data_IF_841885936273
#
_entry.id   IF_841885936273
#
_cell.length_a   1.000
_cell.length_b   1.000
_cell.length_c   1.000
_cell.angle_alpha   90.00
_cell.angle_beta   90.00
_cell.angle_gamma   90.00
#
_symmetry.space_group_name_H-M   'P 1'
#
loop_
_entity.id
_entity.type
_entity.pdbx_description
1 polymer ?
#
# COMPACT_ATOMS: atom_id res chain seq x y z
N UNK A 1 -50.72 37.96 11.60
CA UNK A 1 -49.92 37.90 10.26
C UNK A 1 -48.50 37.57 10.72
N UNK A 2 -47.89 36.20 11.04
CA UNK A 2 -46.97 35.84 11.27
C UNK A 2 -45.86 35.65 10.30
N UNK A 3 -44.79 35.59 10.28
CA UNK A 3 -44.04 35.20 9.26
C UNK A 3 -42.60 35.21 10.33
N UNK A 4 -41.77 33.78 10.78
CA UNK A 4 -40.50 33.31 11.50
C UNK A 4 -40.06 32.98 10.52
N UNK A 5 -39.17 33.37 9.92
CA UNK A 5 -37.98 32.80 9.03
C UNK A 5 -37.14 31.74 9.47
N UNK A 6 -37.19 30.05 9.44
CA UNK A 6 -36.46 29.70 9.68
C UNK A 6 -35.29 29.30 8.44
N UNK A 7 -34.15 29.49 9.34
CA UNK A 7 -32.76 29.29 8.75
C UNK A 7 -32.48 27.88 8.69
N UNK A 8 -32.60 27.61 7.66
CA UNK A 8 -32.23 25.99 7.10
C UNK A 8 -30.62 26.13 7.05
N UNK A 9 -30.29 25.64 8.21
CA UNK A 9 -28.63 24.90 8.33
C UNK A 9 -28.63 23.61 7.61
N UNK A 10 -28.05 23.87 6.43
CA UNK A 10 -27.90 22.16 5.81
C UNK A 10 -26.25 22.26 6.62
N UNK A 11 -26.65 20.78 7.50
CA UNK A 11 -25.49 20.46 7.92
C UNK A 11 -24.81 19.39 6.45
N UNK A 12 -24.17 20.10 5.74
CA UNK A 12 -23.06 19.04 5.41
C UNK A 12 -22.07 18.48 6.21
N UNK A 13 -23.16 16.93 6.20
CA UNK A 13 -22.27 15.50 7.07
C UNK A 13 -21.25 15.42 5.72
N UNK A 14 -20.12 15.83 5.94
CA UNK A 14 -18.58 15.46 5.49
C UNK A 14 -18.78 14.11 5.73
N UNK A 15 -18.86 13.12 4.46
CA UNK A 15 -18.97 11.56 4.31
C UNK A 15 -17.34 11.19 4.96
N UNK A 16 -17.27 10.95 6.23
CA UNK A 16 -15.81 10.44 6.59
C UNK A 16 -15.60 9.05 5.36
N UNK A 17 -15.35 8.94 4.65
CA UNK A 17 -14.53 7.85 3.78
C UNK A 17 -13.84 6.92 5.14
N UNK A 18 -15.38 6.03 5.79
CA UNK A 18 -14.18 4.80 6.31
C UNK A 18 -14.04 3.91 4.82
N UNK A 19 -12.68 3.65 5.00
CA UNK A 19 -11.92 3.25 3.86
C UNK A 19 -12.61 1.40 3.68
N UNK A 20 -13.29 2.02 2.65
CA UNK A 20 -14.55 0.42 2.13
C UNK A 20 -13.89 -0.04 1.56
N UNK A 21 -13.63 -1.71 1.51
CA UNK A 21 -13.47 -2.59 0.45
C UNK A 21 -13.72 -2.44 -0.68
N UNK A 22 -13.23 -1.73 -1.46
CA UNK A 22 -13.59 -1.73 -3.24
C UNK A 22 -13.28 -2.91 -3.73
N UNK A 23 -13.95 -4.03 -4.24
CA UNK A 23 -13.84 -4.99 -4.80
C UNK A 23 -13.49 -5.13 -6.20
N UNK A 24 -13.77 -3.78 -7.23
CA UNK A 24 -12.83 -3.21 -8.39
C UNK A 24 -11.74 -2.66 -8.75
N UNK A 25 -11.40 -1.92 -7.62
CA UNK A 25 -9.63 -1.62 -7.29
C UNK A 25 -8.74 -2.69 -7.31
N UNK A 26 -9.65 -3.83 -5.78
CA UNK A 26 -8.89 -4.76 -5.41
C UNK A 26 -8.63 -5.77 -6.97
N UNK A 27 -9.40 -5.92 -7.57
CA UNK A 27 -9.58 -6.65 -8.71
C UNK A 27 -8.75 -6.18 -9.89
N UNK A 28 -8.36 -4.86 -9.76
CA UNK A 28 -7.37 -4.60 -11.15
C UNK A 28 -5.58 -4.40 -10.63
N UNK A 29 -5.82 -5.18 -9.22
CA UNK A 29 -4.40 -5.66 -8.84
C UNK A 29 -4.05 -6.81 -9.48
N UNK A 30 -4.92 -7.79 -9.60
CA UNK A 30 -4.52 -9.26 -9.50
C UNK A 30 -5.00 -9.93 -11.19
N UNK A 31 -4.01 -11.25 -11.33
CA UNK A 31 -4.57 -11.83 -12.65
C UNK A 31 -6.04 -12.20 -12.76
N UNK A 32 -6.21 -12.30 -14.04
CA UNK A 32 -7.66 -13.21 -14.12
C UNK A 32 -8.20 -14.25 -13.79
N UNK A 33 -9.26 -14.57 -13.29
CA UNK A 33 -9.39 -15.43 -12.96
C UNK A 33 -9.02 -15.95 -11.15
N UNK A 34 -8.69 -15.23 -10.58
CA UNK A 34 -8.30 -15.05 -8.96
C UNK A 34 -9.61 -14.82 -8.15
N UNK A 35 -9.70 -15.83 -7.37
CA UNK A 35 -10.79 -15.96 -6.56
C UNK A 35 -10.03 -15.71 -4.82
N UNK A 36 -10.74 -14.55 -4.74
CA UNK A 36 -10.49 -13.92 -3.11
C UNK A 36 -11.54 -14.36 -2.20
N UNK A 37 -11.22 -14.19 -0.86
CA UNK A 37 -12.61 -14.24 0.02
C UNK A 37 -12.67 -12.51 0.03
N UNK A 38 -14.58 -12.52 0.30
CA UNK A 38 -15.06 -11.16 0.28
C UNK A 38 -15.15 -10.60 1.82
N UNK A 39 -14.00 -9.74 2.36
CA UNK A 39 -13.47 -8.91 3.63
C UNK A 39 -15.13 -9.14 4.45
N UNK A 40 -16.13 -8.48 3.45
CA UNK A 40 -17.22 -8.29 4.31
C UNK A 40 -17.96 -9.26 4.86
N UNK A 41 -17.48 -10.47 4.36
CA UNK A 41 -18.57 -11.66 4.10
C UNK A 41 -17.62 -13.15 4.59
N UNK A 42 -18.18 -13.98 5.55
CA UNK A 42 -17.46 -14.83 5.77
C UNK A 42 -17.57 -15.99 4.66
N UNK A 43 -19.29 -16.11 4.28
CA UNK A 43 -19.66 -17.20 3.47
C UNK A 43 -19.44 -16.79 1.62
N UNK A 44 -18.68 -15.47 1.56
CA UNK A 44 -18.55 -14.97 0.14
C UNK A 44 -16.99 -14.63 -0.38
N UNK A 45 -17.21 -14.72 -1.57
CA UNK A 45 -16.17 -14.67 -2.76
C UNK A 45 -16.25 -14.12 -3.64
N UNK A 46 -14.75 -13.58 -4.25
CA UNK A 46 -15.20 -12.51 -5.49
C UNK A 46 -14.13 -13.62 -6.38
N UNK A 47 -14.74 -12.85 -7.77
CA UNK A 47 -13.74 -13.80 -8.88
C UNK A 47 -13.05 -12.68 -9.80
N UNK A 48 -11.93 -12.05 -9.79
CA UNK A 48 -11.72 -10.99 -10.75
C UNK A 48 -11.19 -11.98 -12.32
N UNK A 49 -12.78 -11.09 -12.81
CA UNK A 49 -12.06 -11.35 -14.70
C UNK A 49 -12.32 -10.23 -14.97
N UNK A 50 -11.25 -9.89 -15.76
CA UNK A 50 -10.54 -8.92 -16.48
C UNK A 50 -11.04 -7.89 -15.80
N UNK A 51 -10.39 -7.77 -14.66
CA UNK A 51 -10.10 -6.77 -13.84
C UNK A 51 -11.77 -6.59 -13.12
N UNK A 52 -13.10 -6.83 -13.16
CA UNK A 52 -14.18 -6.91 -12.39
C UNK A 52 -14.54 -8.11 -11.93
N UNK A 53 -15.02 -7.82 -10.69
CA UNK A 53 -15.17 -8.13 -9.47
C UNK A 53 -16.78 -8.93 -9.59
N UNK A 54 -16.43 -10.45 -9.88
CA UNK A 54 -17.67 -11.52 -9.78
C UNK A 54 -18.13 -11.86 -8.52
N UNK A 55 -19.19 -11.56 -7.62
CA UNK A 55 -19.44 -12.44 -6.49
C UNK A 55 -20.22 -13.38 -6.32
N UNK A 56 -19.70 -14.16 -5.14
CA UNK A 56 -20.39 -15.69 -5.05
C UNK A 56 -20.42 -15.65 -3.74
N UNK A 57 -21.45 -16.66 -3.31
CA UNK A 57 -21.70 -17.15 -1.91
C UNK A 57 -21.81 -18.16 -1.91
N UNK A 58 -21.49 -19.23 -0.66
CA UNK A 58 -21.39 -19.99 -0.64
C UNK A 58 -22.97 -20.66 0.37
N UNK A 59 -23.03 -21.85 0.59
CA UNK A 59 -24.44 -21.71 1.34
C UNK A 59 -24.56 -21.60 2.60
N UNK A 60 -25.66 -21.60 3.28
CA UNK A 60 -25.81 -21.19 5.17
C UNK A 60 -25.11 -22.60 5.87
N UNK A 61 -24.25 -21.96 7.00
CA UNK A 61 -23.27 -22.48 7.79
C UNK A 61 -21.93 -22.98 7.11
N UNK A 62 -21.51 -22.53 5.98
CA UNK A 62 -20.41 -22.47 5.18
C UNK A 62 -19.61 -21.40 5.34
N UNK A 63 -18.53 -21.36 5.27
CA UNK A 63 -17.10 -19.98 5.19
C UNK A 63 -16.49 -20.55 3.73
N UNK A 64 -16.00 -19.71 3.79
CA UNK A 64 -15.38 -19.66 2.05
C UNK A 64 -13.45 -19.43 2.44
N UNK A 65 -13.37 -20.76 2.34
CA UNK A 65 -11.87 -20.75 2.38
C UNK A 65 -10.96 -20.80 1.61
N UNK A 66 -9.98 -19.07 1.31
CA UNK A 66 -9.73 -18.77 0.31
C UNK A 66 -8.23 -19.74 0.03
N UNK A 67 -7.83 -20.54 0.39
CA UNK A 67 -6.42 -21.54 0.38
C UNK A 67 -7.12 -22.81 -0.30
N UNK A 68 -8.01 -23.21 -0.19
CA UNK A 68 -8.79 -24.79 -0.71
C UNK A 68 -9.72 -24.25 -1.72
N UNK A 69 -9.77 -22.79 -1.83
CA UNK A 69 -11.25 -22.50 -3.15
C UNK A 69 -11.90 -23.44 -2.64
N UNK A 70 -12.86 -23.82 -1.64
CA UNK A 70 -14.06 -24.71 -1.06
C UNK A 70 -14.40 -23.86 -0.21
N UNK A 71 -16.02 -23.92 -0.24
CA UNK A 71 -17.17 -23.77 0.78
C UNK A 71 -16.58 -24.94 2.02
N UNK A 72 -16.25 -24.63 3.46
CA UNK A 72 -16.00 -25.43 4.31
C UNK A 72 -17.13 -25.32 5.34
N UNK A 73 -17.13 -26.19 6.27
CA UNK A 73 -18.30 -25.80 7.56
C UNK A 73 -17.73 -24.80 8.37
N UNK A 74 -18.29 -23.98 8.70
CA UNK A 74 -18.52 -22.89 9.50
C UNK A 74 -17.72 -23.06 10.60
N UNK A 75 -17.48 -24.12 11.53
CA UNK A 75 -16.78 -24.36 12.50
C UNK A 75 -15.38 -24.80 12.53
N UNK A 76 -15.16 -24.76 11.21
CA UNK A 76 -13.49 -25.32 10.89
C UNK A 76 -12.43 -24.52 10.49
N UNK A 77 -13.24 -22.92 10.01
CA UNK A 77 -12.16 -21.90 10.31
C UNK A 77 -12.73 -20.69 10.74
N UNK A 78 -12.03 -19.81 11.30
CA UNK A 78 -12.15 -18.68 11.92
C UNK A 78 -12.72 -17.45 10.98
N UNK A 79 -14.23 -17.23 10.94
CA UNK A 79 -14.87 -15.66 10.62
C UNK A 79 -13.57 -14.35 10.44
N UNK A 80 -12.79 -13.76 10.09
CA UNK A 80 -12.33 -12.99 9.82
C UNK A 80 -13.11 -11.88 8.92
N UNK A 81 -13.82 -10.75 9.31
CA UNK A 81 -14.36 -10.49 8.41
C UNK A 81 -14.80 -8.62 8.76
N UNK A 82 -14.74 -7.64 8.35
CA UNK A 82 -15.20 -6.00 8.60
C UNK A 82 -16.38 -5.82 8.88
N UNK A 83 -17.27 -6.75 8.39
CA UNK A 83 -18.97 -7.28 9.08
C UNK A 83 -18.33 -7.35 10.22
N UNK A 84 -18.91 -7.04 11.22
CA UNK A 84 -18.76 -7.46 13.00
C UNK A 84 -19.62 -8.91 12.99
N UNK A 85 -20.77 -8.53 12.48
CA UNK A 85 -22.06 -10.15 12.48
C UNK A 85 -21.56 -10.81 11.95
N UNK A 86 -20.98 -10.64 10.61
CA UNK A 86 -20.74 -12.08 9.35
C UNK A 86 -20.81 -13.02 10.22
N UNK A 87 -19.93 -13.53 11.23
CA UNK A 87 -20.24 -14.77 11.57
C UNK A 87 -21.62 -15.56 12.47
N UNK A 88 -22.41 -14.79 12.15
CA UNK A 88 -23.77 -15.07 13.48
C UNK A 88 -24.40 -15.80 12.71
N UNK A 89 -24.60 -15.59 11.27
CA UNK A 89 -25.09 -15.37 10.29
C UNK A 89 -26.69 -15.10 10.69
N UNK A 90 -26.84 -14.06 10.83
CA UNK A 90 -28.19 -13.42 11.71
C UNK A 90 -28.93 -13.74 13.14
N UNK A 91 -28.00 -14.73 13.47
CA UNK A 91 -28.18 -15.21 14.91
C UNK A 91 -28.07 -14.04 15.96
N UNK A 92 -28.55 -14.07 17.30
CA UNK A 92 -28.03 -12.89 18.08
C UNK A 92 -26.65 -13.52 19.01
N UNK A 93 -25.65 -13.04 19.23
CA UNK A 93 -24.77 -13.28 19.99
C UNK A 93 -23.68 -11.70 20.03
N UNK A 94 -22.23 -12.64 20.46
CA UNK A 94 -20.97 -11.89 20.68
C UNK A 94 -20.21 -12.08 19.74
N UNK A 95 -19.56 -11.07 18.87
CA UNK A 95 -18.46 -10.87 18.36
C UNK A 95 -17.26 -10.36 18.72
N UNK A 96 -15.92 -11.03 17.93
CA UNK A 96 -14.80 -9.89 18.99
C UNK A 96 -14.88 -8.65 17.90
N UNK A 97 -13.87 -7.79 18.19
CA UNK A 97 -13.67 -6.94 17.17
C UNK A 97 -12.55 -7.29 16.67
N UNK A 98 -12.12 -7.31 15.49
CA UNK A 98 -11.38 -8.07 14.79
C UNK A 98 -10.12 -6.64 14.84
N UNK A 99 -10.05 -5.43 14.79
CA UNK A 99 -9.43 -4.24 15.19
C UNK A 99 -8.94 -4.08 16.52
N UNK A 100 -10.01 -4.12 17.75
CA UNK A 100 -9.06 -3.89 18.28
C UNK A 100 -9.94 -5.06 19.65
N UNK A 101 -8.67 -5.35 20.52
CA UNK A 101 -9.21 -6.55 21.53
C UNK A 101 -9.74 -6.34 22.79
N UNK A 102 -9.91 -4.63 23.19
CA UNK A 102 -10.42 -4.06 24.22
C UNK A 102 -12.26 -4.06 24.18
N UNK A 103 -12.23 -4.22 22.54
CA UNK A 103 -13.83 -4.17 22.06
C UNK A 103 -14.23 -5.36 21.83
N UNK A 104 -15.54 -5.19 21.48
CA UNK A 104 -16.53 -6.65 21.23
C UNK A 104 -18.33 -6.20 20.34
N UNK A 105 -18.30 -6.80 19.91
CA UNK A 105 -19.87 -6.41 18.90
C UNK A 105 -20.81 -7.37 19.48
N UNK A 106 -22.16 -6.74 20.11
CA UNK A 106 -23.47 -7.12 20.44
C UNK A 106 -23.94 -7.37 19.12
N UNK A 107 -24.47 -8.84 18.42
CA UNK A 107 -25.52 -8.83 16.97
C UNK A 107 -26.62 -8.63 17.66
N UNK A 108 -27.67 -8.28 17.06
CA UNK A 108 -29.27 -8.64 16.81
C UNK A 108 -29.60 -8.74 15.99
N UNK A 109 -29.73 -9.93 14.82
CA UNK A 109 -30.28 -9.68 13.52
C UNK A 109 -29.39 -8.98 12.54
N UNK A 110 -28.24 -9.36 12.84
CA UNK A 110 -27.20 -8.43 11.56
C UNK A 110 -27.22 -7.00 12.59
N UNK A 111 -27.86 -6.23 13.10
CA UNK A 111 -27.43 -5.07 13.88
C UNK A 111 -26.17 -5.20 14.66
N UNK A 112 -25.29 -4.67 14.29
CA UNK A 112 -24.27 -4.86 15.32
C UNK A 112 -24.44 -3.07 16.60
N UNK A 113 -23.90 -3.38 17.73
CA UNK A 113 -23.70 -2.68 19.03
C UNK A 113 -22.32 -2.76 19.80
N UNK A 114 -21.51 -1.10 19.70
CA UNK A 114 -20.37 -1.77 20.31
C UNK A 114 -20.26 -2.40 21.74
N UNK A 115 -19.30 -2.42 22.28
CA UNK A 115 -18.94 -2.85 23.45
C UNK A 115 -17.81 -2.87 24.24
N UNK A 116 -17.83 -2.52 25.26
CA UNK A 116 -15.92 -2.35 25.59
C UNK A 116 -15.73 -3.30 26.90
N UNK A 117 -14.37 -4.04 27.18
CA UNK A 117 -14.05 -4.49 28.26
C UNK A 117 -13.45 -3.52 29.13
N UNK A 118 -13.68 -3.70 30.16
CA UNK A 118 -12.89 -2.98 31.29
C UNK A 118 -10.80 -2.93 31.35
N UNK A 119 -10.78 -2.12 32.01
CA UNK A 119 -8.92 -2.03 31.41
C UNK A 119 -8.41 -3.39 32.45
N UNK A 120 -7.34 -4.03 31.17
CA UNK A 120 -6.82 -4.96 31.02
C UNK A 120 -7.31 -6.29 31.15
N UNK A 121 -8.58 -5.96 30.48
CA UNK A 121 -9.65 -6.83 29.63
C UNK A 121 -9.59 -7.30 28.33
N UNK A 122 -9.85 -8.03 27.92
CA UNK A 122 -9.78 -8.78 26.31
C UNK A 122 -10.81 -9.33 26.42
N UNK A 123 -11.27 -9.61 25.16
CA UNK A 123 -12.75 -10.22 24.54
C UNK A 123 -11.89 -11.46 24.32
N UNK A 124 -12.59 -12.15 24.87
CA UNK A 124 -12.36 -13.81 24.29
C UNK A 124 -13.16 -14.56 23.34
N UNK A 125 -13.55 -14.48 22.15
CA UNK A 125 -14.21 -15.00 21.18
C UNK A 125 -14.78 -16.54 21.06
N UNK A 126 -13.65 -17.55 22.02
CA UNK A 126 -14.03 -18.74 22.54
C UNK A 126 -15.18 -18.56 23.32
N UNK A 127 -15.06 -17.89 24.58
CA UNK A 127 -15.74 -17.79 25.67
C UNK A 127 -17.50 -16.95 25.65
N UNK A 128 -17.08 -15.73 24.52
CA UNK A 128 -17.48 -14.80 24.47
C UNK A 128 -18.08 -13.60 26.35
N UNK A 129 -16.62 -13.55 26.48
CA UNK A 129 -16.55 -12.65 27.82
C UNK A 129 -15.17 -12.00 28.15
N UNK A 130 -15.33 -11.18 28.13
CA UNK A 130 -14.06 -10.13 28.84
C UNK A 130 -13.41 -10.84 29.45
N UNK A 131 -11.83 -11.20 29.22
CA UNK A 131 -11.33 -12.02 30.47
C UNK A 131 -9.85 -11.24 30.63
N UNK A 132 -9.39 -11.69 31.80
CA UNK A 132 -8.35 -10.65 32.33
C UNK A 132 -7.32 -11.37 31.41
N UNK A 133 -6.10 -10.28 30.87
CA UNK A 133 -5.06 -10.97 30.13
C UNK A 133 -5.02 -12.08 28.84
N UNK A 134 -6.20 -12.26 28.49
CA UNK A 134 -6.18 -13.20 27.08
C UNK A 134 -5.37 -12.60 26.05
N UNK A 135 -4.60 -13.72 25.85
CA UNK A 135 -3.78 -12.86 24.42
C UNK A 135 -4.72 -13.15 23.07
N UNK A 136 -5.32 -11.48 22.90
CA UNK A 136 -5.74 -11.50 21.84
C UNK A 136 -4.91 -11.12 20.81
N UNK A 137 -5.05 -11.80 19.29
CA UNK A 137 -4.34 -11.00 17.91
C UNK A 137 -5.46 -10.20 17.38
N UNK A 138 -5.02 -8.33 17.24
CA UNK A 138 -5.84 -8.05 16.27
C UNK A 138 -5.60 -8.23 14.60
N UNK A 139 -6.33 -8.24 13.66
CA UNK A 139 -6.06 -8.20 12.19
C UNK A 139 -7.03 -7.64 11.62
N UNK A 140 -6.80 -7.22 10.31
CA UNK A 140 -7.27 -6.62 9.12
C UNK A 140 -7.64 -7.16 8.65
N UNK A 141 -9.37 -7.41 8.56
CA UNK A 141 -9.59 -8.17 7.69
C UNK A 141 -9.32 -7.83 6.10
N UNK A 142 -9.23 -7.08 5.55
CA UNK A 142 -8.93 -6.10 4.35
C UNK A 142 -7.64 -6.10 3.60
N UNK A 143 -6.97 -6.98 4.57
CA UNK A 143 -5.19 -7.04 4.48
C UNK A 143 -5.17 -7.97 3.66
N UNK A 144 -4.32 -7.68 2.41
CA UNK A 144 -4.02 -8.53 1.27
C UNK A 144 -3.66 -10.03 1.87
N UNK A 145 -2.99 -10.52 2.81
CA UNK A 145 -3.22 -11.85 3.09
C UNK A 145 -3.86 -12.67 4.17
N UNK A 146 -4.95 -11.86 4.18
CA UNK A 146 -6.42 -12.08 4.99
C UNK A 146 -7.00 -12.40 3.23
N UNK A 147 -7.30 -11.82 2.66
CA UNK A 147 -8.07 -11.88 1.57
C UNK A 147 -7.86 -13.00 0.60
N UNK A 148 -6.44 -12.69 0.04
CA UNK A 148 -5.80 -13.59 -0.83
C UNK A 148 -5.24 -14.99 -0.29
N UNK A 149 -5.43 -16.04 -1.34
CA UNK A 149 -4.86 -17.15 -0.89
C UNK A 149 -2.70 -17.08 -1.36
N UNK A 150 -2.42 -18.21 -0.45
CA UNK A 150 -1.07 -18.04 -0.76
C UNK A 150 -0.33 -18.16 -2.23
N UNK A 151 0.60 -17.54 -2.58
CA UNK A 151 1.01 -17.85 -3.82
C UNK A 151 0.31 -16.96 -4.85
N UNK A 152 -0.57 -16.35 -4.60
CA UNK A 152 -0.77 -15.07 -5.64
C UNK A 152 -0.51 -13.87 -5.79
N UNK A 153 0.19 -13.59 -7.01
CA UNK A 153 1.07 -12.16 -6.86
C UNK A 153 -0.46 -10.85 -7.08
N UNK A 154 0.26 -9.63 -6.40
CA UNK A 154 -0.78 -8.22 -6.44
C UNK A 154 0.41 -7.27 -6.92
N UNK A 155 -0.57 -6.28 -7.93
CA UNK A 155 0.21 -5.46 -8.67
C UNK A 155 0.74 -4.47 -7.52
N UNK A 156 1.79 -3.52 -7.41
CA UNK A 156 1.72 -2.26 -6.46
C UNK A 156 0.92 -1.24 -7.44
N UNK A 157 0.00 -0.79 -6.97
CA UNK A 157 -0.30 0.25 -7.50
C UNK A 157 0.74 1.92 -7.26
N UNK A 158 1.71 1.88 -6.82
CA UNK A 158 2.36 2.70 -6.72
C UNK A 158 4.14 2.36 -7.17
N UNK A 159 4.26 1.20 -7.55
CA UNK A 159 5.12 0.77 -8.31
C UNK A 159 5.10 0.09 -9.77
N UNK A 160 5.21 0.49 -10.60
CA UNK A 160 5.09 0.26 -11.59
C UNK A 160 5.75 -1.18 -12.11
N UNK A 161 6.75 -1.50 -11.57
CA UNK A 161 7.41 -2.54 -11.53
C UNK A 161 7.47 -3.50 -10.76
N UNK A 162 6.64 -2.78 -9.35
CA UNK A 162 6.38 -3.98 -7.88
C UNK A 162 5.33 -4.66 -7.76
N UNK A 163 5.56 -5.75 -7.48
CA UNK A 163 4.25 -6.53 -6.78
C UNK A 163 4.24 -7.17 -5.94
N UNK A 164 3.82 -7.91 -5.09
CA UNK A 164 3.44 -8.22 -3.72
C UNK A 164 3.18 -9.58 -3.92
N UNK A 165 3.51 -10.44 -2.84
CA UNK A 165 3.16 -12.01 -3.17
C UNK A 165 2.61 -12.39 -1.31
N UNK A 166 1.76 -13.10 -1.22
CA UNK A 166 1.00 -13.57 0.06
C UNK A 166 1.71 -15.07 0.50
N UNK A 167 2.34 -15.11 1.46
CA UNK A 167 3.14 -16.59 2.04
C UNK A 167 2.85 -16.74 3.45
N UNK A 168 2.21 -17.63 4.21
CA UNK A 168 2.17 -17.66 5.35
C UNK A 168 1.38 -16.23 5.82
N UNK A 169 0.83 -16.05 5.19
CA UNK A 169 0.21 -14.78 6.09
C UNK A 169 0.87 -13.66 5.87
N UNK A 170 2.17 -13.20 5.21
CA UNK A 170 3.18 -12.43 5.13
C UNK A 170 2.94 -11.75 3.58
N UNK A 171 3.21 -10.65 3.66
CA UNK A 171 3.04 -10.08 2.49
C UNK A 171 4.60 -9.53 1.83
N UNK A 172 5.05 -10.38 0.67
CA UNK A 172 6.54 -10.25 0.67
C UNK A 172 6.49 -9.59 -0.86
N UNK A 173 7.13 -8.39 -0.55
CA UNK A 173 7.23 -7.26 -1.84
C UNK A 173 8.55 -7.84 -2.47
N UNK A 174 8.11 -7.57 -4.33
CA UNK A 174 9.51 -8.12 -5.28
C UNK A 174 9.26 -6.99 -6.38
N UNK A 175 10.10 -7.24 -7.57
CA UNK A 175 10.11 -6.07 -8.49
C UNK A 175 10.38 -6.94 -9.59
N UNK A 176 10.04 -6.50 -10.85
CA UNK A 176 10.37 -6.95 -12.37
C UNK A 176 11.75 -6.96 -12.48
N UNK A 177 12.39 -7.85 -13.63
CA UNK A 177 13.85 -6.98 -13.65
C UNK A 177 13.83 -5.69 -14.83
N UNK A 178 14.52 -4.96 -14.75
CA UNK A 178 14.66 -3.94 -14.98
C UNK A 178 14.61 -3.29 -16.62
N UNK A 179 13.46 -2.59 -16.35
CA UNK A 179 13.20 -2.20 -17.96
C UNK A 179 11.83 -3.02 -17.86
N UNK A 180 11.05 -3.69 -17.04
CA UNK A 180 9.68 -4.15 -17.00
C UNK A 180 9.00 -3.60 -16.15
N UNK A 181 7.64 -3.75 -16.26
CA UNK A 181 6.72 -3.64 -15.70
C UNK A 181 5.93 -4.47 -15.62
N UNK A 182 5.20 -4.72 -14.00
CA UNK A 182 4.55 -5.97 -13.66
C UNK A 182 2.66 -5.62 -14.51
N UNK A 183 2.48 -6.74 -14.95
CA UNK A 183 1.01 -6.98 -15.91
C UNK A 183 0.09 -7.89 -14.74
N UNK A 184 -0.47 -7.01 -14.02
CA UNK A 184 -1.01 -7.76 -13.11
C UNK A 184 -2.67 -8.79 -13.63
N UNK A 185 -2.89 -8.08 -15.18
CA UNK A 185 -3.74 -9.47 -15.72
C UNK A 185 -3.33 -10.25 -16.15
N UNK A 186 -2.38 -10.55 -16.52
CA UNK A 186 -1.38 -11.64 -16.88
C UNK A 186 -0.43 -12.52 -15.84
N UNK A 187 -0.74 -11.74 -14.92
CA UNK A 187 0.34 -12.25 -13.59
C UNK A 187 2.05 -12.29 -13.79
N UNK A 188 2.79 -11.51 -14.34
CA UNK A 188 3.98 -11.48 -15.27
C UNK A 188 4.38 -10.11 -15.62
N UNK A 189 5.58 -10.04 -15.61
CA UNK A 189 7.01 -8.68 -15.94
C UNK A 189 6.32 -8.88 -17.20
N UNK A 190 6.19 -7.25 -18.02
CA UNK A 190 5.85 -7.47 -19.57
C UNK A 190 6.54 -6.19 -19.63
N UNK A 191 6.77 -5.55 -20.79
CA UNK A 191 7.56 -4.81 -21.79
C UNK A 191 6.26 -3.31 -21.23
N UNK A 192 6.52 -2.50 -20.58
CA UNK A 192 5.94 -0.70 -20.10
C UNK A 192 5.20 -0.58 -21.56
N UNK A 193 5.16 -0.81 -22.81
CA UNK A 193 4.25 -0.14 -23.93
C UNK A 193 3.08 -1.61 -23.43
N UNK A 194 3.05 -2.44 -22.99
CA UNK A 194 1.80 -3.38 -22.63
C UNK A 194 1.26 -3.25 -21.44
N UNK A 195 1.72 -2.84 -20.59
CA UNK A 195 1.21 -2.69 -19.32
C UNK A 195 0.48 -1.20 -18.67
N UNK A 196 -0.96 -1.39 -18.87
CA UNK A 196 -1.18 -0.06 -18.22
C UNK A 196 -1.03 0.25 -16.79
N UNK A 197 -0.04 1.26 -16.69
CA UNK A 197 0.64 1.59 -15.21
C UNK A 197 0.08 3.29 -15.26
N UNK A 198 -0.98 3.61 -14.24
CA UNK A 198 -1.38 4.35 -13.68
C UNK A 198 -1.25 4.52 -12.11
N UNK A 199 0.43 4.90 -11.76
CA UNK A 199 0.94 4.87 -10.72
C UNK A 199 -0.16 5.97 -9.67
N UNK A 200 -0.74 5.68 -8.96
CA UNK A 200 -1.36 6.81 -7.90
C UNK A 200 -1.01 7.87 -7.13
N UNK A 201 0.49 7.84 -7.55
CA UNK A 201 1.09 9.20 -7.65
C UNK A 201 0.48 10.03 -8.18
N UNK A 202 -0.71 10.51 -8.12
CA UNK A 202 -1.48 11.83 -8.58
C UNK A 202 0.08 13.04 -8.76
N UNK A 203 0.72 12.38 -9.80
CA UNK A 203 1.35 13.26 -10.28
C UNK A 203 0.84 14.83 -10.48
N UNK A 204 0.51 15.86 -9.86
CA UNK A 204 0.26 17.15 -10.20
C UNK A 204 0.18 17.33 -11.41
N UNK A 205 -1.12 17.61 -12.45
CA UNK A 205 -1.49 17.77 -13.80
C UNK A 205 -0.26 18.97 -13.87
N UNK A 206 1.15 18.44 -13.81
CA UNK A 206 1.47 19.41 -14.45
C UNK A 206 1.60 19.71 -15.86
N UNK A 207 1.24 20.59 -16.41
CA UNK A 207 0.71 20.68 -18.17
C UNK A 207 2.79 19.94 -18.82
N UNK A 208 2.88 19.46 -19.64
CA UNK A 208 4.10 18.40 -20.18
C UNK A 208 4.68 20.25 -20.92
N UNK A 209 4.01 21.31 -21.25
CA UNK A 209 4.68 22.30 -21.43
C UNK A 209 5.54 23.41 -20.24
N UNK A 210 5.08 22.80 -18.95
CA UNK A 210 6.74 23.08 -17.96
C UNK A 210 7.70 22.02 -17.46
N UNK A 211 7.44 20.94 -17.98
CA UNK A 211 8.65 20.28 -17.69
C UNK A 211 9.70 19.70 -19.39
N UNK A 212 8.76 19.85 -20.21
CA UNK A 212 9.66 19.37 -21.40
C UNK A 212 9.51 20.73 -22.36
N UNK A 213 10.88 20.89 -22.64
CA UNK A 213 10.86 22.51 -23.33
C UNK A 213 11.19 21.66 -25.14
N UNK A 214 11.66 20.55 -25.27
CA UNK A 214 11.78 19.67 -26.64
C UNK A 214 11.48 17.93 -26.16
N UNK A 215 11.08 17.31 -27.19
CA UNK A 215 11.22 15.84 -27.28
C UNK A 215 12.81 15.28 -27.55
N UNK A 216 12.81 14.00 -26.84
CA UNK A 216 13.64 13.01 -26.52
C UNK A 216 14.63 13.28 -25.36
N UNK A 217 14.56 14.05 -24.58
CA UNK A 217 14.91 14.11 -23.40
C UNK A 217 14.30 13.57 -22.19
N UNK A 218 14.98 13.75 -20.87
CA UNK A 218 14.58 13.31 -19.58
C UNK A 218 14.82 14.56 -18.65
N UNK A 219 13.71 14.88 -18.13
CA UNK A 219 13.73 15.66 -16.68
C UNK A 219 13.09 14.34 -15.51
N UNK A 220 13.16 15.20 -14.52
CA UNK A 220 12.72 14.77 -12.90
C UNK A 220 11.25 15.02 -13.30
N UNK A 221 10.84 14.36 -12.44
CA UNK A 221 9.25 14.02 -12.16
C UNK A 221 8.56 15.28 -11.25
N UNK A 222 9.78 15.92 -9.93
CA UNK A 222 9.52 16.72 -9.29
C UNK A 222 8.70 16.06 -7.94
N UNK A 223 8.78 14.96 -7.64
CA UNK A 223 7.79 14.49 -6.76
C UNK A 223 9.04 13.70 -6.09
N UNK A 224 9.91 12.94 -6.71
CA UNK A 224 10.92 11.61 -5.91
C UNK A 224 12.26 12.07 -6.12
N UNK A 225 13.15 10.95 -5.65
CA UNK A 225 14.23 10.97 -6.08
C UNK A 225 14.72 10.31 -6.98
N UNK A 226 13.81 8.86 -7.67
CA UNK A 226 14.26 8.58 -8.46
C UNK A 226 13.58 8.29 -9.87
N UNK A 227 12.37 9.54 -9.54
CA UNK A 227 11.44 9.22 -10.27
C UNK A 227 11.72 10.01 -11.42
N UNK A 228 11.21 10.20 -13.02
CA UNK A 228 11.45 11.08 -13.82
C UNK A 228 10.17 10.83 -14.90
N UNK A 229 10.20 12.04 -16.02
CA UNK A 229 9.43 11.75 -17.08
C UNK A 229 10.42 11.54 -18.26
N UNK A 230 10.14 10.60 -19.89
CA UNK A 230 10.81 11.16 -20.64
C UNK A 230 9.69 12.09 -21.84
N UNK A 231 10.50 12.83 -22.38
CA UNK A 231 9.64 13.40 -22.84
C UNK A 231 9.51 13.44 -24.45
N UNK A 232 8.59 12.69 -24.78
CA UNK A 232 8.12 11.98 -26.39
C UNK A 232 6.77 12.90 -27.01
N UNK A 233 6.90 12.61 -28.48
CA UNK A 233 5.53 13.19 -29.22
C UNK A 233 4.53 12.27 -29.18
N UNK A 234 3.21 13.07 -29.00
CA UNK A 234 2.04 12.35 -29.28
C UNK A 234 2.22 11.67 -30.72
N UNK A 235 1.58 10.43 -30.48
CA UNK A 235 1.23 9.60 -31.02
C UNK A 235 -0.32 8.93 -31.48
N UNK A 236 -1.02 9.84 -31.50
CA UNK A 236 -3.12 9.11 -31.24
C UNK A 236 -3.26 10.72 -32.21
N UNK A 237 -2.43 11.12 -33.11
CA UNK A 237 -3.05 12.36 -33.52
C UNK A 237 -3.41 13.63 -32.88
N UNK A 238 -2.82 13.64 -31.65
CA UNK A 238 -2.74 14.79 -31.06
C UNK A 238 -1.65 15.68 -31.17
N UNK A 239 -1.00 16.99 -31.74
CA UNK A 239 0.09 17.46 -31.70
C UNK A 239 0.96 18.26 -30.28
N UNK A 240 1.30 17.47 -29.68
CA UNK A 240 2.27 17.98 -28.53
C UNK A 240 2.93 17.49 -27.75
N UNK A 241 4.00 17.82 -26.62
CA UNK A 241 4.75 16.34 -25.67
C UNK A 241 3.84 15.75 -25.13
N UNK A 242 4.28 14.72 -24.70
CA UNK A 242 3.31 13.88 -23.95
C UNK A 242 4.44 13.13 -22.82
N UNK A 243 4.34 13.36 -21.42
CA UNK A 243 5.25 12.48 -20.46
C UNK A 243 4.92 11.33 -20.45
N UNK A 244 6.34 10.75 -20.42
CA UNK A 244 6.11 9.17 -20.20
C UNK A 244 6.76 9.09 -19.23
N UNK A 245 6.20 8.68 -17.51
CA UNK A 245 6.60 8.75 -16.15
C UNK A 245 7.79 7.32 -16.69
N UNK A 246 9.23 7.31 -15.57
CA UNK A 246 9.91 6.72 -15.87
C UNK A 246 10.53 6.76 -14.53
N UNK A 247 10.93 5.08 -13.56
CA UNK A 247 12.20 5.77 -11.82
C UNK A 247 12.92 4.76 -12.20
N UNK A 248 14.16 5.22 -11.65
CA UNK A 248 15.21 4.46 -11.71
C UNK A 248 15.26 3.22 -10.53
N UNK A 249 16.18 2.20 -11.07
CA UNK A 249 16.23 0.95 -9.85
C UNK A 249 16.66 0.96 -8.79
N UNK A 250 16.23 0.23 -8.01
CA UNK A 250 16.79 0.02 -6.35
C UNK A 250 18.46 0.73 -6.60
N UNK A 251 18.43 1.47 -5.50
CA UNK A 251 19.59 2.42 -4.97
C UNK A 251 20.02 3.51 -5.93
N UNK A 252 19.39 3.66 -6.68
CA UNK A 252 19.33 4.79 -7.96
C UNK A 252 18.92 6.26 -7.86
N UNK A 253 18.81 7.45 -8.08
CA UNK A 253 17.93 8.65 -8.34
C UNK A 253 18.16 9.14 -9.37
N UNK A 254 17.35 9.81 -9.96
CA UNK A 254 17.77 10.71 -11.18
C UNK A 254 18.21 11.83 -10.99
N UNK A 255 19.35 11.55 -12.21
CA UNK A 255 19.89 13.11 -12.25
C UNK A 255 19.27 13.63 -13.32
N UNK A 256 18.86 14.89 -13.60
CA UNK A 256 18.36 15.57 -15.06
C UNK A 256 19.73 16.32 -15.78
N UNK A 257 21.02 16.19 -15.11
CA UNK A 257 22.05 16.95 -15.62
C UNK A 257 22.44 15.73 -17.06
N UNK A 258 22.79 16.66 -17.79
CA UNK A 258 23.19 15.98 -19.40
C UNK A 258 22.54 15.10 -19.55
N UNK A 259 21.51 15.77 -19.94
CA UNK A 259 20.36 14.14 -20.67
C UNK A 259 19.51 13.23 -20.00
N UNK A 260 20.14 13.21 -18.85
CA UNK A 260 18.72 12.32 -17.78
C UNK A 260 20.02 11.19 -17.65
N UNK A 261 20.04 10.70 -16.41
CA UNK A 261 20.76 9.25 -16.05
C UNK A 261 20.59 9.11 -14.89
N UNK A 262 20.23 7.71 -14.03
CA UNK A 262 19.74 6.93 -12.68
C UNK A 262 21.42 6.66 -12.62
N UNK A 263 22.07 7.98 -11.34
CA UNK A 263 22.94 7.76 -10.62
C UNK A 263 23.12 6.94 -9.18
N UNK A 264 24.07 6.40 -8.68
CA UNK A 264 23.99 6.17 -7.29
C UNK A 264 23.56 7.04 -6.06
N UNK A 265 22.32 6.58 -5.62
CA UNK A 265 21.92 7.51 -4.06
C UNK A 265 23.33 8.38 -3.97
N UNK A 266 24.11 7.92 -3.29
CA UNK A 266 25.26 8.67 -2.88
C UNK A 266 26.19 9.98 -3.64
N UNK A 267 25.33 9.97 -4.73
CA UNK A 267 26.09 10.72 -5.63
C UNK A 267 25.95 11.38 -6.15
N UNK A 268 24.16 11.97 -5.46
CA UNK A 268 23.33 13.07 -5.98
C UNK A 268 22.63 13.70 -4.55
N UNK A 269 22.59 15.02 -4.53
CA UNK A 269 21.62 15.25 -3.61
C UNK A 269 20.39 15.33 -3.93
N UNK A 270 19.31 15.07 -3.25
CA UNK A 270 17.76 14.89 -3.40
C UNK A 270 17.61 15.50 -1.69
N UNK A 271 16.17 16.35 -2.37
CA UNK A 271 15.49 17.14 -1.27
C UNK A 271 14.06 16.57 -1.14
N UNK A 272 14.03 14.94 -2.07
CA UNK A 272 12.87 14.70 -1.60
C UNK A 272 13.20 13.19 -0.59
N UNK A 273 11.98 12.62 -0.54
CA UNK A 273 12.02 11.17 0.43
C UNK A 273 13.16 10.07 -0.16
N UNK A 274 14.71 10.34 0.55
CA UNK A 274 15.71 9.54 0.25
C UNK A 274 15.38 8.08 0.59
N UNK A 275 13.99 7.77 1.18
CA UNK A 275 13.77 6.21 1.41
C UNK A 275 13.50 5.81 0.08
N UNK A 276 13.10 6.40 -0.82
CA UNK A 276 12.50 5.59 -1.62
C UNK A 276 13.15 4.71 -2.77
N UNK A 277 12.68 3.48 -2.75
CA UNK A 277 13.40 2.07 -3.39
C UNK A 277 14.35 1.42 -2.54
N UNK A 278 14.59 1.85 -1.18
CA UNK A 278 15.27 1.10 -0.29
C UNK A 278 14.45 -0.20 0.72
N UNK A 279 14.70 -1.00 1.72
CA UNK A 279 14.28 -1.09 2.90
C UNK A 279 13.09 -2.03 2.52
N UNK A 280 12.88 -3.06 1.54
CA UNK A 280 11.95 -3.87 1.12
C UNK A 280 11.98 -4.89 1.70
N UNK A 281 12.72 -5.70 2.58
CA UNK A 281 12.84 -6.95 3.45
C UNK A 281 13.18 -6.62 4.87
N UNK A 282 14.40 -5.43 4.89
CA UNK A 282 14.74 -5.03 6.21
C UNK A 282 15.08 -3.49 6.35
N UNK A 283 15.08 -3.16 7.42
CA UNK A 283 15.74 -1.71 7.69
C UNK A 283 16.93 -1.24 7.00
N UNK A 284 16.66 -0.59 6.26
CA UNK A 284 18.18 0.26 5.69
C UNK A 284 18.07 1.98 6.26
N UNK A 285 19.14 2.46 6.39
CA UNK A 285 19.65 3.73 6.60
C UNK A 285 19.79 4.13 5.43
N UNK A 286 20.01 5.59 5.40
CA UNK A 286 20.48 6.52 4.18
C UNK A 286 20.92 8.08 4.49
N UNK A 287 21.65 8.24 4.13
CA UNK A 287 22.38 9.62 4.46
C UNK A 287 20.81 11.00 4.00
N UNK A 288 21.23 11.44 5.47
CA UNK A 288 20.03 12.76 4.73
C UNK A 288 20.99 14.05 4.40
N UNK A 289 20.61 15.00 3.35
CA UNK A 289 20.61 15.86 2.52
C UNK A 289 21.88 16.87 3.28
N UNK A 290 22.57 17.54 2.95
CA UNK A 290 22.55 19.57 3.57
C UNK A 290 23.38 18.81 5.18
N UNK A 291 23.89 17.90 5.79
CA UNK A 291 24.30 17.73 7.07
C UNK A 291 25.82 17.40 7.08
N UNK A 292 26.84 17.33 6.44
CA UNK A 292 27.69 17.30 6.13
C UNK A 292 28.61 15.69 6.08
N UNK A 293 27.69 14.70 6.13
CA UNK A 293 27.51 13.16 5.69
C UNK A 293 27.23 12.67 7.84
N UNK A 294 27.29 13.69 8.29
CA UNK A 294 26.72 13.22 9.99
C UNK A 294 25.32 12.47 10.86
N UNK A 295 24.62 12.82 9.30
CA UNK A 295 23.31 12.28 9.80
C UNK A 295 22.67 11.00 9.14
N UNK A 296 21.53 10.26 9.42
CA UNK A 296 21.06 9.31 8.87
C UNK A 296 19.64 8.95 8.67
N UNK A 297 18.94 8.57 8.21
CA UNK A 297 17.59 8.45 7.83
C UNK A 297 17.00 7.28 8.10
N UNK A 298 16.15 6.65 8.50
CA UNK A 298 15.84 5.37 8.79
C UNK A 298 14.71 4.83 7.86
N UNK A 299 14.78 4.16 7.17
CA UNK A 299 13.96 3.77 5.77
C UNK A 299 13.08 2.24 6.22
N UNK A 300 12.32 1.94 5.92
CA UNK A 300 11.47 0.87 5.98
C UNK A 300 10.44 0.68 4.95
N UNK A 301 10.47 -0.13 4.14
CA UNK A 301 9.11 -0.31 3.13
C UNK A 301 9.31 1.04 2.18
N UNK A 302 10.48 1.94 1.81
CA UNK A 302 10.11 2.80 0.90
C UNK A 302 10.06 4.15 1.60
N UNK A 303 9.80 4.76 3.11
CA UNK A 303 9.13 5.37 3.69
C UNK A 303 10.38 5.84 4.67
N UNK A 304 10.16 7.20 5.22
CA UNK A 304 10.89 7.49 6.26
C UNK A 304 10.01 7.24 7.69
N UNK A 305 10.67 6.79 8.78
CA UNK A 305 10.34 6.38 9.87
C UNK A 305 10.86 6.54 10.72
N UNK A 306 11.92 7.28 10.48
CA UNK A 306 13.01 8.20 11.94
C UNK A 306 14.22 8.53 10.93
N UNK A 307 14.63 9.37 12.03
CA UNK A 307 16.18 9.97 11.73
C UNK A 307 17.68 9.74 12.77
N UNK A 308 18.67 9.59 12.43
CA UNK A 308 19.86 9.96 13.51
C UNK A 308 20.98 10.83 13.18
N UNK A 309 21.75 10.89 14.54
CA UNK A 309 22.97 10.99 13.97
C UNK A 309 24.00 10.16 14.02
N UNK A 310 25.00 10.25 14.05
CA UNK A 310 26.15 9.65 14.49
C UNK A 310 27.23 10.08 15.89
N UNK A 311 27.21 9.28 16.44
CA UNK A 311 27.69 9.98 17.83
C UNK A 311 29.44 10.35 17.40
N UNK A 312 29.56 11.27 18.96
CA UNK A 312 31.18 11.71 18.41
C UNK A 312 31.30 12.67 17.67
N UNK A 313 29.97 12.93 17.21
CA UNK A 313 30.41 14.20 15.65
C UNK A 313 30.88 13.36 14.49
N UNK A 314 31.03 11.68 14.66
CA UNK A 314 31.32 11.01 12.98
C UNK A 314 30.51 11.03 11.60
N UNK A 315 30.74 10.03 11.43
CA UNK A 315 29.86 10.32 9.58
C UNK A 315 29.21 9.12 9.55
N UNK A 316 28.21 8.88 9.07
CA UNK A 316 27.58 7.95 8.10
C UNK A 316 28.10 7.36 6.92
N UNK A 317 28.33 6.40 6.96
CA UNK A 317 29.07 5.57 5.63
C UNK A 317 27.51 4.81 5.39
N UNK A 318 27.05 5.51 4.09
CA UNK A 318 25.37 4.55 3.65
C UNK A 318 25.80 3.60 3.20
N UNK A 319 26.88 3.53 2.12
CA UNK A 319 27.96 2.14 1.70
C UNK A 319 27.49 0.85 2.65
N UNK A 320 28.21 1.11 4.21
CA UNK A 320 28.52 0.26 5.21
C UNK A 320 27.75 0.38 5.69
N UNK A 321 26.25 1.02 6.04
CA UNK A 321 25.33 1.33 7.11
C UNK A 321 25.78 1.27 8.50
N UNK A 322 26.81 2.42 8.12
CA UNK A 322 27.05 2.47 9.80
C UNK A 322 27.70 3.91 10.19
N UNK A 323 27.96 3.93 11.73
CA UNK A 323 28.79 5.70 11.93
C UNK A 323 30.56 4.84 11.87
N UNK A 324 30.51 5.69 11.12
CA UNK A 324 32.26 5.77 11.27
C UNK A 324 32.91 7.35 11.51
N UNK A 325 34.68 7.12 12.15
CA UNK A 325 35.47 8.29 12.13
C UNK A 325 35.79 8.69 10.95
N UNK A 326 36.06 7.74 10.18
CA UNK A 326 36.27 8.62 8.93
C UNK A 326 35.79 9.25 8.37
N UNK A 327 36.59 10.14 7.88
CA UNK A 327 35.55 11.59 7.04
C UNK A 327 34.98 10.53 5.70
N UNK A 328 33.49 11.07 5.64
CA UNK A 328 32.31 10.60 4.58
C UNK A 328 32.35 11.38 3.73
N UNK A 329 32.21 11.92 2.47
CA UNK A 329 32.41 12.79 1.36
C UNK A 329 31.21 12.42 -0.11
N UNK A 330 30.17 11.65 0.81
CA UNK A 330 29.14 11.52 -0.50
C UNK A 330 28.96 13.08 -0.89
N UNK A 331 28.53 13.19 -2.08
CA UNK A 331 28.04 14.30 -2.61
C UNK A 331 26.33 14.58 -2.41
N UNK A 332 25.61 13.40 -2.00
CA UNK A 332 24.45 13.24 -1.55
C UNK A 332 24.72 13.98 -0.50
N UNK A 333 25.29 14.60 0.69
CA UNK A 333 24.88 14.54 1.99
C UNK A 333 26.07 15.80 2.56
N UNK A 334 27.21 16.34 1.27
CA UNK A 334 28.24 17.35 1.43
C UNK A 334 27.34 18.64 1.56
N UNK A 335 27.39 19.98 2.10
CA UNK A 335 26.92 20.68 2.45
C UNK A 335 26.83 21.33 1.18
N UNK A 336 25.72 21.84 0.96
CA UNK A 336 25.50 22.59 -0.49
C UNK A 336 25.38 24.52 -0.65
#
# INVERSE_FOLDING_TARGET
MLYQGILLISLFFATVNCASFNPEEFCSLLTNGTRIKDPRACNAWITCIDGEAVSGTCEDNLFYDRNTFKCVNSSTIDCLSSNPCAALNGEIGFNANPYNCSTYYYCNKGSATPGYCDTDYTFDPGTKVCVRGYPCKTSNPESYCNILPDGVFIKDPNNCDGYKLCWKGNVLSRSCPAGYYYDAVKGDCDYPSNVNCQSTTVAPDLPASELCNQTGIFVSDRQSCNGFYYCRAATDGTTGIVLQHGVCSSGRFFNAANGGECVPRTDIVCNYNRCVGLASDKIELANESNDGCHGYTVCQDGVKIGNGTCPDNGYFDELKQLCTSSVVNFPACVLS
#
